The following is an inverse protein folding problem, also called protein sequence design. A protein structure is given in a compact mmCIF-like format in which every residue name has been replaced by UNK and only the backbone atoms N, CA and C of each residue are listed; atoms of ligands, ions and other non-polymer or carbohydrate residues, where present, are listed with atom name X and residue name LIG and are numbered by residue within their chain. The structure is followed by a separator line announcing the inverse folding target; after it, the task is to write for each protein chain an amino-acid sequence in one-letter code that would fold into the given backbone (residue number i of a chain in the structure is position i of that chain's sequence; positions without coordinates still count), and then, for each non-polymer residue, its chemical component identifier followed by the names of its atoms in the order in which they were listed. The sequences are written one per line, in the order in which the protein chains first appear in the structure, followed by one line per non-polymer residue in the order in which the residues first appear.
data_IF_553682247789
#
_entry.id   IF_553682247789
#
_cell.length_a   1.000
_cell.length_b   1.000
_cell.length_c   1.000
_cell.angle_alpha   90.00
_cell.angle_beta   90.00
_cell.angle_gamma   90.00
#
_symmetry.space_group_name_H-M   'P 1'
#
loop_
_entity.id
_entity.type
_entity.pdbx_description
1 polymer ?
#
# COMPACT_ATOMS: atom_id res chain seq x y z
N UNK A 1 25.93 0.72 -43.09
CA UNK A 1 24.69 0.83 -41.96
C UNK A 1 25.40 -0.39 -40.88
N UNK A 2 25.72 -1.57 -41.30
CA UNK A 2 26.25 -2.87 -41.08
C UNK A 2 27.51 -2.35 -40.37
N UNK A 3 28.94 -2.09 -41.25
CA UNK A 3 29.94 -1.63 -40.82
C UNK A 3 29.93 -0.61 -39.55
N UNK A 4 29.39 0.11 -39.58
CA UNK A 4 29.07 1.36 -38.40
C UNK A 4 28.32 0.80 -37.16
N UNK A 5 27.49 -0.36 -37.01
CA UNK A 5 27.06 -1.23 -36.28
C UNK A 5 28.17 -2.07 -35.39
N UNK A 6 29.00 -2.69 -36.70
CA UNK A 6 30.16 -3.82 -36.07
C UNK A 6 30.79 -2.61 -35.46
N UNK A 7 31.14 -1.34 -35.64
CA UNK A 7 32.37 -0.07 -35.18
C UNK A 7 32.25 -0.01 -34.01
N UNK A 8 30.64 0.27 -33.51
CA UNK A 8 29.85 0.56 -32.09
C UNK A 8 29.81 -0.35 -31.13
N UNK A 9 29.51 -1.85 -31.55
CA UNK A 9 29.24 -3.14 -31.11
C UNK A 9 30.61 -4.03 -30.70
N UNK A 10 31.93 -3.41 -31.55
CA UNK A 10 32.87 -4.22 -31.37
C UNK A 10 33.63 -4.83 -30.18
N UNK A 11 32.87 -4.37 -28.90
CA UNK A 11 32.98 -5.14 -27.77
C UNK A 11 32.14 -6.08 -27.11
N UNK A 12 31.00 -6.02 -28.11
CA UNK A 12 29.86 -6.91 -27.76
C UNK A 12 29.86 -7.90 -29.64
N UNK A 13 30.72 -9.12 -29.71
CA UNK A 13 30.40 -9.42 -30.89
C UNK A 13 29.18 -10.27 -30.93
N UNK A 14 28.74 -10.82 -29.95
CA UNK A 14 26.99 -11.68 -29.67
C UNK A 14 25.86 -10.78 -29.88
N UNK A 15 26.00 -9.16 -29.68
CA UNK A 15 24.94 -8.94 -30.76
C UNK A 15 24.97 -8.57 -31.77
N UNK A 16 25.86 -8.31 -32.37
CA UNK A 16 26.13 -8.17 -33.78
C UNK A 16 25.98 -9.91 -34.57
N UNK A 17 26.07 -10.46 -33.69
CA UNK A 17 25.63 -11.80 -34.41
C UNK A 17 24.12 -12.07 -34.37
N UNK A 18 23.84 -11.60 -33.16
CA UNK A 18 22.35 -11.49 -33.67
C UNK A 18 21.50 -10.78 -33.96
N UNK A 19 21.93 -9.65 -34.66
CA UNK A 19 21.33 -8.66 -35.46
C UNK A 19 21.09 -8.90 -37.02
N UNK A 20 22.26 -9.52 -37.03
CA UNK A 20 23.12 -10.17 -38.90
C UNK A 20 21.93 -11.23 -38.61
N UNK A 21 21.85 -12.38 -37.89
CA UNK A 21 20.68 -13.86 -37.58
C UNK A 21 19.47 -13.66 -37.57
N UNK A 22 18.93 -12.49 -36.81
CA UNK A 22 17.44 -12.34 -36.66
C UNK A 22 16.93 -10.94 -36.86
N UNK A 23 17.73 -10.52 -37.05
CA UNK A 23 17.47 -8.38 -37.05
C UNK A 23 17.20 -7.66 -36.04
N UNK A 24 17.42 -8.15 -35.09
CA UNK A 24 17.52 -7.60 -33.45
C UNK A 24 18.55 -8.15 -32.15
N UNK A 25 18.70 -7.71 -31.67
CA UNK A 25 19.56 -8.24 -30.17
C UNK A 25 19.02 -7.43 -28.92
N UNK A 26 18.80 -8.52 -27.78
CA UNK A 26 18.36 -7.75 -26.62
C UNK A 26 19.72 -7.65 -25.49
N UNK A 27 20.01 -6.49 -25.48
CA UNK A 27 21.08 -5.99 -24.05
C UNK A 27 20.59 -6.17 -22.94
N UNK A 28 21.17 -6.26 -21.72
CA UNK A 28 21.21 -6.51 -20.69
C UNK A 28 20.75 -5.17 -20.09
N UNK A 29 19.98 -4.36 -19.48
CA UNK A 29 19.90 -2.97 -19.29
C UNK A 29 20.96 -2.06 -18.02
N UNK A 30 22.24 -3.19 -17.95
CA UNK A 30 23.31 -3.31 -16.73
C UNK A 30 22.44 -2.83 -15.74
N UNK A 31 22.93 -1.64 -14.95
CA UNK A 31 22.99 -1.04 -13.78
C UNK A 31 21.73 0.16 -13.68
N UNK A 32 21.18 -0.22 -14.48
CA UNK A 32 19.65 0.96 -14.71
C UNK A 32 18.63 0.67 -13.81
N UNK A 33 18.28 1.50 -12.97
CA UNK A 33 16.70 0.73 -12.06
C UNK A 33 15.88 1.46 -12.72
N UNK A 34 15.72 2.72 -13.89
CA UNK A 34 14.79 3.31 -14.02
C UNK A 34 14.65 3.70 -16.05
N UNK A 35 13.44 3.01 -16.63
CA UNK A 35 14.00 3.20 -18.21
C UNK A 35 14.39 4.80 -18.37
N UNK A 36 14.58 5.94 -17.53
CA UNK A 36 14.67 7.43 -18.10
C UNK A 36 16.00 7.32 -18.08
N UNK A 37 17.07 6.26 -17.13
CA UNK A 37 18.50 6.12 -17.40
C UNK A 37 18.91 5.17 -18.66
N UNK A 38 18.16 4.65 -19.18
CA UNK A 38 18.72 3.74 -20.61
C UNK A 38 19.06 5.14 -21.53
N UNK A 39 17.62 5.91 -21.57
CA UNK A 39 17.35 6.96 -22.56
C UNK A 39 18.49 8.19 -22.57
N UNK A 40 18.67 7.96 -21.39
CA UNK A 40 19.58 9.06 -21.12
C UNK A 40 21.09 8.51 -21.55
N UNK A 41 21.56 7.62 -21.28
CA UNK A 41 22.47 7.20 -21.92
C UNK A 41 22.56 7.03 -23.22
N UNK A 42 21.59 6.31 -23.75
CA UNK A 42 21.78 6.18 -25.36
C UNK A 42 21.64 7.59 -25.87
N UNK A 43 21.16 8.93 -25.23
CA UNK A 43 21.63 10.36 -26.14
C UNK A 43 23.05 10.92 -25.65
N UNK A 44 23.67 10.50 -24.88
CA UNK A 44 24.85 10.73 -24.82
C UNK A 44 26.11 10.18 -26.05
N UNK A 45 25.48 8.63 -26.05
CA UNK A 45 26.13 7.42 -26.92
C UNK A 45 25.83 7.61 -28.67
N UNK A 46 24.73 9.05 -28.35
CA UNK A 46 24.56 9.17 -29.78
C UNK A 46 23.48 7.54 -30.57
N UNK A 47 22.96 6.80 -29.63
CA UNK A 47 22.58 6.06 -30.18
C UNK A 47 20.91 6.64 -30.52
N UNK A 48 20.28 6.16 -31.84
CA UNK A 48 18.70 6.03 -32.00
C UNK A 48 17.72 5.87 -31.41
N UNK A 49 17.09 5.82 -30.45
CA UNK A 49 16.46 5.26 -29.36
C UNK A 49 14.81 5.55 -30.25
N UNK A 50 14.22 4.62 -29.83
CA UNK A 50 12.38 4.40 -29.88
C UNK A 50 11.76 4.24 -28.52
N UNK A 51 10.94 5.64 -28.50
CA UNK A 51 10.16 5.90 -26.85
C UNK A 51 9.10 5.35 -27.02
N UNK A 52 8.80 4.22 -26.51
CA UNK A 52 7.43 4.08 -26.10
C UNK A 52 6.66 4.58 -25.27
N UNK A 53 4.87 4.48 -25.17
CA UNK A 53 4.00 4.79 -24.29
C UNK A 53 4.37 4.66 -23.19
N UNK A 54 4.97 3.14 -22.47
CA UNK A 54 5.23 2.69 -22.15
C UNK A 54 6.56 3.08 -21.10
N UNK A 55 7.29 3.50 -21.50
CA UNK A 55 8.59 4.62 -20.93
C UNK A 55 8.18 5.61 -20.06
N UNK A 56 7.14 6.33 -20.64
CA UNK A 56 6.22 7.68 -20.16
C UNK A 56 5.15 7.39 -19.13
N UNK A 57 4.37 6.36 -19.26
CA UNK A 57 3.86 5.52 -18.38
C UNK A 57 4.34 4.78 -17.33
N UNK A 58 5.16 4.26 -17.12
CA UNK A 58 6.55 4.13 -15.87
C UNK A 58 6.81 5.44 -15.66
N UNK A 59 7.36 6.36 -15.99
CA UNK A 59 8.17 7.76 -15.42
C UNK A 59 7.06 8.80 -14.65
N UNK A 60 5.85 8.09 -15.46
CA UNK A 60 4.67 9.15 -14.49
C UNK A 60 3.87 8.48 -13.19
N UNK A 61 4.31 6.93 -13.08
CA UNK A 61 3.52 6.19 -12.26
C UNK A 61 4.90 6.11 -10.93
N UNK A 62 6.07 6.22 -11.30
CA UNK A 62 7.09 6.74 -10.05
C UNK A 62 6.77 7.91 -9.66
N UNK A 63 6.63 8.67 -10.45
CA UNK A 63 6.14 10.53 -10.02
C UNK A 63 5.11 10.58 -9.21
N UNK A 64 3.90 9.59 -9.65
CA UNK A 64 2.99 9.82 -8.61
C UNK A 64 2.79 9.15 -7.69
N UNK A 65 3.42 8.09 -7.45
CA UNK A 65 3.42 7.04 -6.49
C UNK A 65 4.38 7.82 -5.45
N UNK A 66 5.31 8.57 -5.35
CA UNK A 66 6.52 9.37 -4.96
C UNK A 66 5.57 10.22 -4.19
N UNK A 67 4.66 11.21 -4.85
CA UNK A 67 3.60 12.04 -4.84
C UNK A 67 2.87 11.75 -3.52
N UNK A 68 2.10 10.76 -4.17
CA UNK A 68 1.03 10.17 -2.94
C UNK A 68 1.69 9.67 -1.56
N UNK A 69 2.94 8.85 -1.66
CA UNK A 69 4.01 8.42 -0.34
C UNK A 69 4.27 9.97 0.72
N UNK A 70 4.93 10.93 -0.24
CA UNK A 70 5.04 11.90 0.20
C UNK A 70 3.95 12.50 1.33
N UNK A 71 3.01 12.75 -0.02
CA UNK A 71 1.90 13.52 0.88
C UNK A 71 1.07 12.40 1.99
N UNK A 72 0.99 11.42 1.79
CA UNK A 72 0.88 10.38 2.97
C UNK A 72 1.33 10.92 3.97
N UNK A 73 2.43 10.39 3.87
CA UNK A 73 3.75 10.54 5.08
C UNK A 73 3.80 11.51 5.79
N UNK A 74 4.11 12.72 5.21
CA UNK A 74 4.31 14.19 5.61
C UNK A 74 3.18 14.51 5.96
N UNK A 75 1.80 14.40 5.39
CA UNK A 75 0.99 15.72 5.53
C UNK A 75 -0.24 15.18 6.72
N UNK A 76 -0.96 13.70 5.56
CA UNK A 76 -2.25 13.25 6.13
C UNK A 76 -2.28 11.78 7.25
N UNK A 77 -1.16 11.19 7.30
CA UNK A 77 -1.08 10.84 8.66
C UNK A 77 -0.87 11.19 9.74
N UNK A 78 0.03 12.52 9.61
CA UNK A 78 0.12 13.55 11.13
C UNK A 78 -1.55 14.42 10.85
N UNK A 79 -1.45 15.03 10.00
CA UNK A 79 -3.10 14.93 10.36
C UNK A 79 -3.95 14.61 10.97
N UNK A 80 -4.33 12.67 10.53
CA UNK A 80 -5.23 12.02 11.25
C UNK A 80 -5.10 12.14 12.25
N UNK A 81 -4.09 11.61 12.36
CA UNK A 81 -3.55 11.30 14.16
C UNK A 81 -3.88 12.46 14.84
N UNK A 82 -3.54 14.03 14.66
CA UNK A 82 -3.76 14.98 15.34
C UNK A 82 -5.83 14.55 15.84
N UNK A 83 -6.29 14.50 14.26
CA UNK A 83 -7.49 14.80 14.10
C UNK A 83 -8.67 13.39 14.78
N UNK A 84 -7.82 12.25 14.88
CA UNK A 84 -7.77 10.95 15.80
C UNK A 84 -8.03 11.37 17.51
N UNK A 85 -6.72 11.81 17.52
CA UNK A 85 -6.79 12.04 19.16
C UNK A 85 -7.83 13.36 19.99
N UNK A 86 -7.86 14.05 19.10
CA UNK A 86 -9.22 15.35 19.62
C UNK A 86 -10.46 14.46 19.17
N UNK A 87 -10.61 13.89 18.43
CA UNK A 87 -11.98 13.45 18.09
C UNK A 87 -11.99 12.23 19.63
N UNK A 88 -10.91 10.98 19.55
CA UNK A 88 -11.54 10.89 20.53
C UNK A 88 -12.03 11.15 22.01
N UNK A 89 -11.23 12.16 22.51
CA UNK A 89 -11.24 13.08 23.44
C UNK A 89 -13.02 13.71 23.82
N UNK A 90 -13.42 14.40 22.38
CA UNK A 90 -14.73 14.96 22.31
C UNK A 90 -15.73 13.73 21.99
N UNK A 91 -16.06 12.65 21.91
CA UNK A 91 -16.57 11.21 21.78
C UNK A 91 -17.12 11.06 23.06
N UNK A 92 -15.63 10.87 23.63
CA UNK A 92 -15.74 10.39 25.37
C UNK A 92 -16.80 11.06 25.94
N UNK A 93 -16.24 12.27 26.27
CA UNK A 93 -17.01 13.84 26.56
C UNK A 93 -18.45 13.54 25.67
N UNK A 94 -19.09 13.87 24.95
CA UNK A 94 -20.56 13.62 24.38
C UNK A 94 -20.87 12.23 24.99
N UNK A 95 -20.32 11.26 25.47
CA UNK A 95 -21.07 10.19 25.16
C UNK A 95 -21.19 10.28 27.06
N UNK A 96 -20.27 10.79 27.94
CA UNK A 96 -20.47 11.17 29.41
C UNK A 96 -22.13 12.08 29.59
N UNK A 97 -22.08 13.20 28.65
CA UNK A 97 -23.15 14.04 28.45
C UNK A 97 -24.19 13.29 28.19
N UNK A 98 -24.17 12.66 27.13
CA UNK A 98 -25.44 11.54 26.70
C UNK A 98 -25.81 10.24 27.55
N UNK A 99 -24.98 10.13 28.87
CA UNK A 99 -25.33 9.28 30.08
C UNK A 99 -26.96 9.09 30.45
N UNK A 100 -27.11 8.03 30.59
CA UNK A 100 -28.63 7.53 30.98
C UNK A 100 -29.72 8.23 29.76
N UNK A 101 -29.78 8.53 28.64
CA UNK A 101 -30.34 8.80 27.73
C UNK A 101 -30.69 7.84 26.89
N UNK A 102 -31.73 7.72 25.96
CA UNK A 102 -31.80 6.53 24.80
C UNK A 102 -30.25 6.85 24.05
N UNK A 103 -30.00 7.69 23.65
CA UNK A 103 -29.19 7.72 22.72
C UNK A 103 -27.57 7.63 23.10
N UNK A 104 -27.43 7.10 24.80
CA UNK A 104 -25.85 6.83 25.51
C UNK A 104 -25.30 5.64 24.84
N UNK A 105 -26.32 4.54 24.58
CA UNK A 105 -25.36 3.07 23.53
C UNK A 105 -24.79 3.94 22.35
N UNK A 106 -25.63 4.54 21.48
CA UNK A 106 -25.22 5.12 20.34
C UNK A 106 -23.92 5.92 20.37
N UNK A 107 -23.84 6.71 21.73
CA UNK A 107 -22.73 7.45 21.82
C UNK A 107 -21.13 6.26 22.27
N UNK A 108 -21.97 5.39 22.93
CA UNK A 108 -20.69 4.34 23.30
C UNK A 108 -20.33 3.70 22.06
N UNK A 109 -21.05 3.30 21.27
CA UNK A 109 -20.74 2.82 19.66
C UNK A 109 -19.96 3.94 19.35
N UNK A 110 -19.74 5.55 18.98
CA UNK A 110 -18.93 6.01 18.67
C UNK A 110 -17.67 6.13 19.09
N UNK A 111 -17.55 6.68 19.99
CA UNK A 111 -16.79 6.01 21.05
C UNK A 111 -15.63 4.85 20.57
N UNK A 112 -16.03 4.23 20.85
CA UNK A 112 -15.16 3.07 20.04
C UNK A 112 -14.72 2.43 18.86
N UNK A 113 -15.59 3.49 17.69
CA UNK A 113 -15.22 4.11 16.32
C UNK A 113 -13.84 4.20 16.11
N UNK A 114 -13.73 5.35 17.39
CA UNK A 114 -12.76 6.54 17.10
C UNK A 114 -11.71 6.09 18.05
N UNK A 115 -11.56 5.04 19.21
CA UNK A 115 -10.69 4.53 20.03
C UNK A 115 -10.29 3.39 18.80
N UNK A 116 -10.52 2.59 18.24
CA UNK A 116 -10.49 1.66 17.47
C UNK A 116 -9.13 2.24 15.98
N UNK A 117 -9.89 3.22 15.47
CA UNK A 117 -9.53 3.89 14.12
C UNK A 117 -7.73 4.54 14.93
N UNK A 118 -7.85 5.32 16.32
CA UNK A 118 -6.61 6.15 16.94
C UNK A 118 -5.86 4.76 17.22
N UNK A 119 -6.02 3.42 17.52
CA UNK A 119 -5.37 2.34 17.88
C UNK A 119 -4.65 1.55 16.67
N UNK A 120 -5.48 1.65 15.34
CA UNK A 120 -4.94 0.61 14.18
C UNK A 120 -3.81 1.91 13.39
N UNK A 121 -3.99 3.11 13.82
CA UNK A 121 -3.00 4.01 13.64
C UNK A 121 -1.92 4.26 14.52
N UNK A 122 -1.63 3.65 15.50
CA UNK A 122 -1.00 3.29 16.38
C UNK A 122 -0.82 4.85 17.55
N UNK A 123 -1.56 5.25 17.51
CA UNK A 123 -1.81 6.44 18.34
C UNK A 123 -2.23 5.94 20.15
N UNK A 124 -1.38 6.42 21.14
CA UNK A 124 -2.09 6.25 22.77
C UNK A 124 -3.13 7.10 22.75
N UNK A 125 -4.07 6.64 23.02
CA UNK A 125 -5.31 7.13 23.65
C UNK A 125 -5.64 6.91 24.80
N UNK A 126 -4.87 6.22 25.52
CA UNK A 126 -4.99 5.78 27.08
C UNK A 126 -6.39 4.42 27.15
N UNK A 127 -6.44 3.90 28.01
CA UNK A 127 -7.78 3.22 27.95
C UNK A 127 -8.62 2.90 27.09
N UNK A 128 -8.39 1.80 25.99
CA UNK A 128 -10.01 1.88 25.38
C UNK A 128 -11.24 0.70 25.55
N UNK A 129 -12.28 0.79 24.91
CA UNK A 129 -13.69 -0.53 25.67
C UNK A 129 -13.28 -1.47 24.71
N UNK A 130 -13.76 -2.69 25.47
CA UNK A 130 -14.06 -3.86 25.10
C UNK A 130 -14.80 -3.98 23.34
N UNK A 131 -15.28 -3.03 23.14
CA UNK A 131 -15.69 -3.07 21.89
C UNK A 131 -14.70 -2.36 20.90
N UNK A 132 -13.82 -1.36 21.17
CA UNK A 132 -12.93 -0.80 20.45
C UNK A 132 -12.04 -1.86 20.10
N UNK A 133 -11.47 -2.61 21.58
CA UNK A 133 -10.97 -3.80 21.18
C UNK A 133 -11.09 -4.94 20.37
N UNK A 134 -12.48 -5.36 20.49
CA UNK A 134 -12.74 -5.93 19.28
C UNK A 134 -12.69 -6.12 17.97
N UNK A 135 -13.24 -4.80 17.86
CA UNK A 135 -13.16 -4.55 16.23
C UNK A 135 -11.58 -4.29 15.48
N UNK A 136 -10.57 -3.67 16.41
CA UNK A 136 -9.03 -3.65 16.60
C UNK A 136 -8.95 -5.58 15.87
N UNK A 137 -9.10 -6.09 16.67
CA UNK A 137 -8.88 -7.55 16.38
C UNK A 137 -9.23 -8.16 14.63
N UNK A 138 -10.49 -7.67 14.74
CA UNK A 138 -11.14 -8.33 13.73
C UNK A 138 -10.46 -7.02 12.26
N UNK A 139 -10.41 -6.00 12.66
CA UNK A 139 -9.80 -5.07 11.56
C UNK A 139 -8.26 -5.99 10.86
N UNK A 140 -7.63 -6.24 12.26
CA UNK A 140 -5.71 -6.45 12.44
C UNK A 140 -5.92 -8.18 11.98
N UNK A 141 -6.71 -8.61 11.83
CA UNK A 141 -6.91 -9.83 11.63
C UNK A 141 -7.19 -10.30 9.87
N UNK A 142 -8.27 -9.34 9.57
CA UNK A 142 -8.22 -9.11 8.18
C UNK A 142 -8.98 -10.00 7.11
N UNK A 143 -9.37 -10.85 8.00
CA UNK A 143 -10.07 -12.69 7.67
C UNK A 143 -11.17 -12.36 6.30
N UNK A 144 -12.26 -12.06 6.99
CA UNK A 144 -13.37 -12.33 6.20
C UNK A 144 -14.42 -11.22 6.38
N UNK A 145 -15.90 -11.55 6.13
CA UNK A 145 -16.68 -10.48 5.66
C UNK A 145 -17.39 -11.11 7.03
N UNK A 146 -17.54 -9.83 8.50
CA UNK A 146 -19.04 -10.52 9.72
C UNK A 146 -19.45 -9.06 10.29
N UNK A 147 -19.60 -9.76 11.44
CA UNK A 147 -20.54 -7.92 11.80
C UNK A 147 -20.17 -7.28 12.39
N UNK A 148 -19.65 -6.01 12.44
CA UNK A 148 -18.63 -5.00 13.45
C UNK A 148 -19.38 -5.03 14.54
N UNK A 149 -18.85 -5.19 15.49
CA UNK A 149 -19.45 -4.70 17.09
C UNK A 149 -19.61 -3.29 17.22
N UNK A 150 -19.23 -2.32 16.04
CA UNK A 150 -19.38 -0.88 16.34
C UNK A 150 -20.67 -0.09 15.04
N UNK A 151 -21.03 -0.93 14.62
CA UNK A 151 -22.09 -0.72 13.63
C UNK A 151 -23.24 -1.06 13.76
N UNK A 152 -23.66 -1.18 15.22
CA UNK A 152 -25.20 -1.46 16.40
C UNK A 152 -26.13 -2.68 15.16
N UNK A 153 -25.54 -3.37 14.44
CA UNK A 153 -26.13 -4.30 13.32
C UNK A 153 -25.64 -5.75 14.33
N UNK A 154 -26.76 -6.67 14.81
CA UNK A 154 -26.53 -7.69 15.41
C UNK A 154 -26.31 -8.87 15.01
N UNK A 155 -25.92 -9.23 13.49
CA UNK A 155 -25.76 -10.01 12.66
C UNK A 155 -25.62 -9.66 10.99
N UNK A 156 -24.27 -10.16 10.71
CA UNK A 156 -24.13 -10.19 9.16
C UNK A 156 -25.04 -11.12 8.51
N UNK A 157 -25.80 -10.63 7.50
CA UNK A 157 -26.56 -11.09 6.69
C UNK A 157 -25.98 -12.02 5.86
N UNK A 158 -25.06 -12.65 5.63
CA UNK A 158 -24.21 -13.31 4.41
C UNK A 158 -25.25 -15.10 4.46
N UNK A 159 -25.23 -15.33 3.37
CA UNK A 159 -24.61 -14.87 1.45
C UNK A 159 -25.84 -14.28 1.03
N UNK A 160 -26.85 -14.15 2.26
CA UNK A 160 -28.58 -13.58 1.06
C UNK A 160 -28.19 -12.42 0.93
N UNK A 161 -27.56 -11.30 2.19
CA UNK A 161 -27.38 -9.70 1.59
C UNK A 161 -26.25 -9.49 2.77
N UNK A 162 -25.92 -8.13 1.99
CA UNK A 162 -24.78 -7.70 2.71
C UNK A 162 -25.10 -6.75 3.85
N UNK A 163 -26.13 -7.29 4.25
CA UNK A 163 -26.62 -5.91 5.86
C UNK A 163 -25.74 -6.33 6.37
N UNK A 164 -25.43 -5.37 7.62
CA UNK A 164 -24.46 -5.55 8.88
C UNK A 164 -23.27 -5.90 8.60
N UNK A 165 -22.95 -6.13 7.66
CA UNK A 165 -21.61 -7.13 6.83
C UNK A 165 -20.14 -5.69 7.10
N UNK A 166 -19.30 -5.90 7.71
CA UNK A 166 -18.00 -5.54 7.40
C UNK A 166 -17.06 -6.13 6.88
N UNK A 167 -16.58 -5.75 5.74
CA UNK A 167 -15.20 -6.69 4.57
C UNK A 167 -14.07 -6.34 5.39
N UNK A 168 -13.93 -7.33 6.11
CA UNK A 168 -12.37 -6.56 6.76
C UNK A 168 -10.87 -7.31 6.00
N UNK A 169 -11.34 -8.14 4.95
CA UNK A 169 -10.55 -8.83 3.48
C UNK A 169 -9.81 -7.22 3.17
N UNK A 170 -10.81 -6.06 3.07
CA UNK A 170 -9.92 -4.96 2.73
C UNK A 170 -8.96 -4.08 3.31
N UNK A 171 -8.94 -4.94 4.99
CA UNK A 171 -7.70 -4.24 6.04
C UNK A 171 -6.61 -4.64 5.49
N UNK A 172 -6.34 -5.48 4.80
CA UNK A 172 -4.95 -6.36 4.26
C UNK A 172 -4.09 -5.09 3.29
N UNK A 173 -2.75 -4.47 4.16
CA UNK A 173 -2.16 -3.59 3.38
C UNK A 173 -1.76 -4.43 2.08
N UNK A 174 -1.81 -3.19 0.97
CA UNK A 174 -1.25 -3.52 -0.63
C UNK A 174 -0.42 -2.73 -1.00
N UNK A 175 0.52 -3.21 -1.81
CA UNK A 175 1.65 -2.27 -2.80
C UNK A 175 2.30 -1.84 -1.58
N UNK A 176 2.60 -0.14 -2.04
CA UNK A 176 3.64 0.40 -0.99
C UNK A 176 3.24 0.83 0.46
N UNK A 177 1.92 0.73 0.74
CA UNK A 177 2.00 0.34 2.25
C UNK A 177 2.33 -0.98 3.20
N UNK A 178 3.09 -1.57 2.43
CA UNK A 178 3.32 -3.23 3.26
C UNK A 178 5.48 -2.05 3.23
N UNK A 179 5.70 -1.22 2.98
CA UNK A 179 7.06 -0.58 3.26
C UNK A 179 7.40 -0.40 4.44
N UNK A 180 6.35 0.46 5.26
CA UNK A 180 7.22 0.69 6.44
C UNK A 180 6.17 0.49 7.26
N UNK A 181 6.10 0.75 9.10
CA UNK A 181 5.63 0.25 10.23
C UNK A 181 4.50 1.25 9.73
N UNK A 182 4.54 2.28 9.62
CA UNK A 182 3.73 4.16 9.81
C UNK A 182 2.64 3.94 8.75
N UNK A 183 3.08 3.00 6.88
CA UNK A 183 2.32 3.09 6.42
C UNK A 183 1.35 2.29 6.29
N UNK A 184 1.67 1.00 7.28
CA UNK A 184 1.33 -0.17 7.21
C UNK A 184 0.20 0.01 8.78
N UNK A 185 0.39 0.76 9.34
CA UNK A 185 -0.25 1.06 10.28
C UNK A 185 -1.73 2.36 9.77
N UNK A 186 -1.46 3.13 8.99
CA UNK A 186 -2.45 3.72 8.44
C UNK A 186 -3.02 2.88 7.67
N UNK A 187 -2.86 1.33 6.97
CA UNK A 187 -3.66 0.95 6.16
C UNK A 187 -3.97 -0.36 7.34
N UNK A 188 -3.98 -0.80 8.51
CA UNK A 188 -4.46 -1.72 9.42
C UNK A 188 -3.82 -3.10 9.87
N UNK A 189 -2.62 -2.79 10.19
CA UNK A 189 -1.70 -3.78 10.19
C UNK A 189 -0.22 -3.81 11.61
N UNK A 190 -0.01 -4.56 12.48
CA UNK A 190 1.35 -4.57 12.97
C UNK A 190 1.45 -6.49 12.76
N UNK A 191 3.11 -5.89 12.99
CA UNK A 191 3.79 -7.52 12.37
C UNK A 191 3.69 -8.47 13.47
N UNK A 192 2.98 -9.58 13.04
CA UNK A 192 3.57 -10.92 13.57
C UNK A 192 4.01 -12.11 12.13
N UNK A 193 4.46 -11.82 11.71
CA UNK A 193 5.10 -13.54 10.97
C UNK A 193 6.49 -13.12 10.66
N UNK A 194 7.52 -14.25 11.09
CA UNK A 194 9.08 -13.98 10.76
C UNK A 194 9.30 -14.51 9.67
N UNK A 195 9.49 -13.88 8.62
CA UNK A 195 9.97 -14.08 7.11
C UNK A 195 11.18 -15.50 7.12
N UNK A 196 9.97 -16.62 7.21
CA UNK A 196 10.66 -17.49 6.32
C UNK A 196 11.27 -17.41 4.93
N UNK A 197 12.53 -17.15 4.59
CA UNK A 197 13.05 -16.92 3.51
C UNK A 197 12.31 -18.29 2.52
N UNK A 198 11.76 -17.48 1.38
CA UNK A 198 11.30 -18.46 0.54
C UNK A 198 13.03 -18.89 -0.74
N UNK A 199 13.41 -19.54 -0.37
CA UNK A 199 14.31 -20.31 -1.49
C UNK A 199 13.53 -20.73 -2.69
N UNK A 200 13.41 -19.96 -3.98
CA UNK A 200 13.22 -19.71 -4.93
C UNK A 200 14.11 -21.25 -5.58
N UNK A 201 13.52 -22.31 -6.16
CA UNK A 201 13.89 -23.37 -6.67
C UNK A 201 14.60 -22.92 -7.96
N UNK A 202 16.18 -23.61 -8.63
CA UNK A 202 16.40 -23.15 -9.81
C UNK A 202 15.63 -23.33 -11.10
N UNK A 203 15.50 -22.25 -12.00
CA UNK A 203 15.30 -22.42 -13.26
C UNK A 203 16.55 -23.82 -13.95
N UNK A 204 15.63 -24.86 -14.04
CA UNK A 204 16.74 -25.54 -15.50
C UNK A 204 16.02 -25.23 -16.78
N UNK A 205 16.84 -24.67 -17.61
CA UNK A 205 16.94 -24.06 -18.65
C UNK A 205 16.53 -25.31 -19.85
#
# INVERSE_FOLDING_TARGET
MLDWFREQLANEPELVAAIEGQGFAIRAGGAANFFHQIYEASSYDYETTFVTTDAMYNAWHNAFSKVLRDTETDVLVPALGDYLTRTVAAARGQADELSGTDLAESADRVVALYEAAATLLGLDVGAISERASAEVALATDAAEATTSPITGFVECQLPNAFTGCVDYTQFRPRGHYTSSDTLRSSSALPTTTPRSRCRRPPRRW
#
